data_IF_425362968437
#
_entry.id   IF_425362968437
#
_cell.length_a   1.000
_cell.length_b   1.000
_cell.length_c   1.000
_cell.angle_alpha   90.00
_cell.angle_beta   90.00
_cell.angle_gamma   90.00
#
_symmetry.space_group_name_H-M   'P 1'
#
loop_
_entity.id
_entity.type
_entity.pdbx_description
1 polymer ?
#
# COMPACT_ATOMS: atom_id res chain seq x y z
N UNK A 1 6.26 -8.89 15.38
CA UNK A 1 6.01 -8.31 16.31
C UNK A 1 6.24 -6.54 16.21
N UNK A 2 7.34 -6.29 15.31
CA UNK A 2 8.01 -4.95 14.71
C UNK A 2 6.55 -4.01 14.63
N UNK A 3 5.44 -4.48 13.93
CA UNK A 3 3.98 -3.50 13.38
C UNK A 3 4.04 -2.48 14.64
N UNK A 4 3.26 -3.11 15.37
CA UNK A 4 2.93 -2.88 16.83
C UNK A 4 3.39 -1.89 17.20
N UNK A 5 4.62 -2.03 17.76
CA UNK A 5 5.64 -1.41 18.18
C UNK A 5 5.52 -0.02 17.70
N UNK A 6 5.99 -0.06 16.48
CA UNK A 6 6.18 1.23 15.34
C UNK A 6 4.93 2.09 15.67
N UNK A 7 3.23 1.22 15.05
CA UNK A 7 2.41 2.08 15.56
C UNK A 7 1.99 2.79 16.99
N UNK A 8 2.50 1.71 17.81
CA UNK A 8 2.35 2.54 19.20
C UNK A 8 3.51 3.54 19.23
N UNK A 9 4.65 3.65 18.95
CA UNK A 9 5.46 5.00 18.89
C UNK A 9 5.14 5.72 18.28
N UNK A 10 4.41 5.66 16.81
CA UNK A 10 3.97 6.93 16.75
C UNK A 10 2.37 7.68 16.84
N UNK A 11 1.56 6.64 17.50
CA UNK A 11 0.45 7.09 18.50
C UNK A 11 0.37 8.12 19.55
N UNK A 12 1.92 7.61 20.37
CA UNK A 12 2.53 8.45 21.48
C UNK A 12 3.32 9.69 21.02
N UNK A 13 2.83 9.68 19.62
CA UNK A 13 4.64 10.74 19.27
C UNK A 13 3.34 12.05 19.64
N UNK A 14 4.09 13.22 19.94
CA UNK A 14 3.26 14.23 19.88
C UNK A 14 2.77 14.87 18.91
N UNK A 15 3.43 14.66 17.64
CA UNK A 15 2.96 15.14 16.43
C UNK A 15 1.74 14.44 16.08
N UNK A 16 1.72 13.33 16.15
CA UNK A 16 0.36 12.52 16.31
C UNK A 16 -1.07 13.20 17.25
N UNK A 17 -0.54 12.90 18.28
CA UNK A 17 -1.32 13.44 19.32
C UNK A 17 -2.15 14.55 19.19
N UNK A 18 -1.09 15.77 18.51
CA UNK A 18 -1.57 17.23 18.02
C UNK A 18 -2.52 16.68 16.93
N UNK A 19 -2.12 16.28 16.05
CA UNK A 19 -3.33 15.89 14.65
C UNK A 19 -4.33 15.42 15.09
N UNK A 20 -4.37 14.24 16.15
CA UNK A 20 -5.84 13.47 16.15
C UNK A 20 -6.12 14.32 16.76
N UNK A 21 -6.69 15.39 17.50
CA UNK A 21 -6.83 15.98 18.55
C UNK A 21 -8.31 16.91 17.10
N UNK A 22 -7.08 17.55 16.17
CA UNK A 22 -8.10 18.06 15.18
C UNK A 22 -9.23 17.05 14.24
N UNK A 23 -8.20 15.89 14.13
CA UNK A 23 -8.79 14.75 13.14
C UNK A 23 -9.19 13.53 14.03
N UNK A 24 -10.50 13.95 14.88
CA UNK A 24 -11.20 13.50 15.50
C UNK A 24 -11.15 11.64 15.02
N UNK A 25 -12.19 12.20 13.19
CA UNK A 25 -12.63 10.82 13.26
C UNK A 25 -11.86 10.48 11.82
N UNK A 26 -10.63 10.83 11.95
CA UNK A 26 -9.46 9.67 11.03
C UNK A 26 -9.41 8.87 11.56
N UNK A 27 -9.01 7.40 10.71
CA UNK A 27 -8.81 6.46 11.37
C UNK A 27 -7.70 5.66 10.06
N UNK A 28 -6.96 4.53 10.75
CA UNK A 28 -5.85 3.79 10.03
C UNK A 28 -6.34 3.19 9.08
N UNK A 29 -6.43 3.68 7.56
CA UNK A 29 -6.81 3.08 6.27
C UNK A 29 -5.40 1.82 5.73
N UNK A 30 -4.23 2.34 5.87
CA UNK A 30 -3.12 1.57 5.35
C UNK A 30 -2.04 1.39 5.53
N UNK A 31 -1.05 0.60 5.75
CA UNK A 31 0.19 0.50 5.84
C UNK A 31 1.58 0.19 4.69
N UNK A 32 2.29 1.25 4.76
CA UNK A 32 3.43 0.77 3.39
C UNK A 32 4.74 0.39 4.08
N UNK A 33 5.12 -0.07 3.61
CA UNK A 33 7.09 -0.76 3.40
C UNK A 33 7.62 -0.89 1.98
N UNK A 34 8.70 -0.55 2.19
CA UNK A 34 9.70 -0.39 1.56
C UNK A 34 11.05 -1.71 1.86
N UNK A 35 11.20 -2.37 0.93
CA UNK A 35 12.30 -3.51 2.16
C UNK A 35 13.41 -3.23 1.30
N UNK A 36 14.09 -2.41 0.25
CA UNK A 36 15.45 -1.77 -0.38
C UNK A 36 15.82 -1.46 1.03
N UNK A 37 17.44 -1.25 0.96
CA UNK A 37 18.38 -1.45 2.17
C UNK A 37 18.19 0.81 2.36
N UNK A 38 18.02 1.30 1.26
CA UNK A 38 17.93 2.89 1.89
C UNK A 38 16.22 3.32 2.38
N UNK A 39 15.15 2.23 2.78
CA UNK A 39 14.30 2.36 3.29
C UNK A 39 14.13 1.19 4.58
N UNK A 40 15.27 0.72 4.12
CA UNK A 40 15.20 -0.65 5.54
C UNK A 40 14.67 0.54 7.05
N UNK A 41 14.02 -0.25 8.03
CA UNK A 41 12.75 0.47 9.01
C UNK A 41 12.30 1.48 9.18
N UNK A 42 12.28 2.13 7.97
CA UNK A 42 10.85 2.88 7.43
C UNK A 42 9.63 2.29 7.73
N UNK A 43 8.44 2.85 8.45
CA UNK A 43 7.11 2.45 8.49
C UNK A 43 6.32 4.07 7.75
N UNK A 44 5.41 3.86 7.03
CA UNK A 44 4.59 4.56 6.58
C UNK A 44 3.26 4.39 6.90
N UNK A 45 2.37 5.53 7.76
CA UNK A 45 0.94 4.83 8.28
C UNK A 45 -0.15 5.90 7.69
N UNK A 46 -0.62 5.62 7.07
CA UNK A 46 -1.89 6.30 5.92
C UNK A 46 -2.97 6.20 6.76
N UNK A 47 -3.53 7.27 7.47
CA UNK A 47 -5.09 8.01 8.10
C UNK A 47 -5.69 8.33 6.79
N UNK A 48 -6.74 7.78 6.90
CA UNK A 48 -7.68 8.48 5.64
C UNK A 48 -8.88 9.19 6.68
N UNK A 49 -8.93 10.87 6.15
CA UNK A 49 -9.82 11.86 7.01
C UNK A 49 -11.16 11.69 6.16
N UNK A 50 -11.90 12.62 6.77
CA UNK A 50 -13.54 12.82 6.69
C UNK A 50 -13.86 13.53 4.95
N UNK A 51 -12.62 14.10 4.75
CA UNK A 51 -12.62 14.83 3.63
C UNK A 51 -12.30 14.06 2.06
N UNK A 52 -11.62 13.10 2.56
CA UNK A 52 -11.53 11.73 1.78
C UNK A 52 -9.88 12.73 1.52
N UNK A 53 -8.96 13.02 1.90
CA UNK A 53 -7.84 12.85 1.78
C UNK A 53 -7.15 11.57 2.75
N UNK A 54 -5.79 11.28 2.89
CA UNK A 54 -4.55 10.79 3.43
C UNK A 54 -3.87 11.35 4.08
N UNK A 55 -3.52 11.87 5.28
CA UNK A 55 -2.46 12.09 6.55
C UNK A 55 -1.52 11.13 5.95
N UNK A 56 -0.33 11.28 5.94
CA UNK A 56 0.90 10.12 6.29
C UNK A 56 1.36 10.31 7.26
N UNK A 57 1.78 9.30 7.98
CA UNK A 57 3.34 9.10 9.09
C UNK A 57 4.26 8.26 8.67
N UNK A 58 4.92 9.12 8.27
CA UNK A 58 6.45 8.65 8.23
C UNK A 58 7.30 8.58 9.64
N UNK A 59 7.51 7.21 9.86
CA UNK A 59 8.25 6.84 11.29
C UNK A 59 9.84 5.81 10.83
N UNK A 60 10.29 6.50 11.19
CA UNK A 60 12.15 5.97 11.00
C UNK A 60 12.76 5.92 12.15
N UNK A 61 13.05 4.72 13.03
CA UNK A 61 14.05 5.09 14.04
C UNK A 61 12.46 5.55 15.24
N UNK A 62 13.06 6.66 15.81
CA UNK A 62 12.08 7.51 16.83
C UNK A 62 11.66 8.04 16.72
N UNK A 63 11.97 9.11 14.50
CA UNK A 63 11.35 10.28 13.82
C UNK A 63 10.37 10.07 14.03
N UNK A 64 9.15 11.21 14.17
CA UNK A 64 7.93 10.77 13.01
C UNK A 64 7.81 11.94 12.86
N UNK A 65 7.21 11.72 11.08
CA UNK A 65 7.07 12.99 10.12
C UNK A 65 5.99 13.16 9.89
N UNK A 66 4.82 14.13 9.77
CA UNK A 66 4.04 14.03 9.46
C UNK A 66 4.43 14.76 7.41
N UNK A 67 3.27 14.02 6.52
CA UNK A 67 3.89 14.32 5.47
C UNK A 67 2.47 14.43 4.86
N UNK A 68 2.19 15.79 4.39
CA UNK A 68 1.39 16.78 3.75
C UNK A 68 -0.44 15.87 3.02
N UNK A 69 -0.99 16.51 3.29
CA UNK A 69 -2.69 15.44 3.20
C UNK A 69 -2.05 15.36 1.28
N UNK A 70 -2.71 13.99 0.92
CA UNK A 70 -2.58 14.03 -0.42
C UNK A 70 -3.73 13.72 -0.79
N UNK A 71 -4.86 14.19 -2.05
CA UNK A 71 -6.03 14.30 -2.34
C UNK A 71 -6.50 12.10 -2.69
N UNK A 72 -7.18 11.55 -2.84
CA UNK A 72 -7.38 10.29 -3.02
C UNK A 72 -7.91 10.59 -4.11
N UNK A 73 -6.95 10.14 -5.57
CA UNK A 73 -7.81 9.77 -6.94
C UNK A 73 -8.45 8.72 -7.11
N UNK A 74 -9.43 8.52 -6.92
CA UNK A 74 -9.80 6.77 -7.02
C UNK A 74 -11.25 7.34 -7.97
N UNK A 75 -12.17 6.28 -8.74
CA UNK A 75 -12.88 5.87 -9.28
C UNK A 75 -13.81 5.51 -8.85
N UNK A 76 -15.05 6.41 -8.26
CA UNK A 76 -15.95 5.54 -6.92
C UNK A 76 -15.52 6.05 -5.91
N UNK A 77 -16.61 6.61 -5.27
CA UNK A 77 -16.57 7.11 -4.28
C UNK A 77 -16.60 6.22 -2.99
N UNK A 78 -16.04 5.09 -2.87
CA UNK A 78 -15.77 4.14 -1.99
C UNK A 78 -14.85 4.70 -0.80
N UNK A 79 -15.24 4.74 0.40
CA UNK A 79 -14.24 4.97 1.42
C UNK A 79 -13.25 4.03 1.44
N UNK A 80 -12.20 4.83 1.71
CA UNK A 80 -11.13 3.11 2.61
C UNK A 80 -11.91 2.75 3.61
N UNK A 81 -11.97 1.41 3.73
CA UNK A 81 -12.08 0.72 5.03
C UNK A 81 -11.12 0.83 6.03
N UNK A 82 -11.36 1.40 7.34
CA UNK A 82 -10.28 1.07 8.50
C UNK A 82 -10.12 -0.22 8.50
N UNK A 83 -8.48 -0.37 9.02
CA UNK A 83 -7.59 -1.73 9.38
C UNK A 83 -8.13 -2.11 11.00
N UNK A 84 -8.84 -3.65 10.92
CA UNK A 84 -8.25 -4.23 12.03
C UNK A 84 -6.88 -4.89 12.51
N UNK A 85 -6.33 -3.94 13.29
CA UNK A 85 -5.16 -4.29 13.42
C UNK A 85 -4.94 -5.31 14.53
N UNK A 86 -5.67 -5.44 14.99
CA UNK A 86 -6.00 -6.98 15.96
C UNK A 86 -6.20 -8.13 15.66
N UNK A 87 -6.63 -7.98 14.34
CA UNK A 87 -7.14 -9.49 13.42
C UNK A 87 -5.76 -9.86 12.92
N UNK A 88 -5.02 -9.17 12.44
CA UNK A 88 -3.31 -9.35 11.81
C UNK A 88 -2.84 -10.53 12.58
N UNK A 89 -2.53 -11.48 11.71
CA UNK A 89 -2.02 -12.61 12.44
C UNK A 89 -0.21 -12.80 11.82
N UNK A 90 0.12 -12.63 10.42
CA UNK A 90 0.95 -12.50 9.67
C UNK A 90 1.80 -11.36 9.89
N UNK A 91 2.94 -11.49 10.15
CA UNK A 91 4.01 -10.13 9.66
C UNK A 91 4.57 -9.64 8.76
N UNK A 92 4.72 -8.22 8.05
CA UNK A 92 5.28 -8.39 6.88
C UNK A 92 6.43 -9.29 6.19
N UNK A 93 7.08 -9.51 7.51
CA UNK A 93 8.38 -10.35 6.92
C UNK A 93 8.02 -11.60 6.42
N UNK A 94 6.73 -12.46 7.16
CA UNK A 94 6.50 -13.56 6.82
C UNK A 94 5.52 -13.57 5.38
N UNK A 95 4.79 -12.45 5.15
CA UNK A 95 3.84 -12.32 3.98
C UNK A 95 5.10 -12.02 2.72
N UNK A 96 5.99 -11.39 3.08
CA UNK A 96 7.20 -11.01 2.01
C UNK A 96 8.08 -12.27 1.64
N UNK A 97 8.16 -13.21 2.63
CA UNK A 97 8.60 -14.51 1.83
C UNK A 97 7.72 -15.53 1.19
N UNK A 98 6.60 -15.21 1.99
CA UNK A 98 5.33 -16.67 1.34
C UNK A 98 5.59 -15.85 -0.44
N UNK A 99 5.54 -14.88 -0.48
CA UNK A 99 5.03 -13.71 -1.86
C UNK A 99 6.29 -13.85 -2.57
N UNK A 100 7.85 -14.28 -2.16
CA UNK A 100 8.97 -14.10 -2.60
C UNK A 100 8.88 -16.13 -3.29
N UNK A 101 8.51 -16.83 -2.52
CA UNK A 101 8.53 -18.29 -2.63
C UNK A 101 7.61 -18.89 -3.78
N UNK A 102 6.19 -17.60 -4.34
CA UNK A 102 5.69 -17.55 -5.03
C UNK A 102 6.15 -16.94 -6.64
N UNK A 103 7.00 -16.47 -6.11
CA UNK A 103 7.57 -15.25 -7.17
C UNK A 103 8.61 -16.47 -8.10
N UNK A 104 9.56 -17.33 -6.91
CA UNK A 104 10.66 -18.20 -7.63
C UNK A 104 9.95 -19.00 -8.65
N UNK A 105 8.58 -19.79 -7.85
CA UNK A 105 8.23 -21.04 -8.25
C UNK A 105 7.24 -20.44 -9.61
N UNK A 106 6.34 -19.44 -9.77
CA UNK A 106 5.66 -19.17 -11.03
C UNK A 106 6.21 -18.08 -11.95
N UNK A 107 7.17 -17.35 -11.57
CA UNK A 107 8.08 -15.92 -12.15
C UNK A 107 9.12 -15.90 -12.40
N UNK A 108 10.05 -17.25 -12.44
CA UNK A 108 11.47 -17.71 -12.72
C UNK A 108 12.10 -16.38 -13.17
N UNK A 109 11.56 -16.44 -14.61
CA UNK A 109 12.33 -15.28 -15.12
C UNK A 109 11.80 -13.98 -15.24
N UNK A 110 11.72 -13.47 -13.93
CA UNK A 110 11.28 -12.20 -13.44
C UNK A 110 12.27 -11.71 -12.01
N UNK A 111 12.98 -11.64 -12.63
CA UNK A 111 14.31 -11.21 -10.82
C UNK A 111 13.64 -9.78 -10.39
N UNK A 112 13.45 -10.08 -8.98
CA UNK A 112 12.92 -8.73 -8.01
C UNK A 112 14.20 -7.83 -8.10
N UNK A 113 13.74 -6.53 -8.05
CA UNK A 113 14.61 -5.08 -8.25
C UNK A 113 14.19 -4.82 -6.68
N UNK A 114 13.13 -4.63 -6.59
CA UNK A 114 12.14 -3.74 -5.66
C UNK A 114 11.26 -4.40 -4.77
N UNK A 115 10.71 -4.56 -3.55
CA UNK A 115 9.89 -4.91 -2.90
C UNK A 115 9.36 -4.49 -2.35
N UNK A 116 7.69 -3.98 -2.20
CA UNK A 116 7.12 -2.89 -1.49
C UNK A 116 5.60 -3.92 -1.28
N UNK A 117 5.18 -3.84 -0.05
CA UNK A 117 4.35 -4.49 0.83
C UNK A 117 3.30 -2.70 1.86
N UNK A 118 1.87 -3.18 1.18
CA UNK A 118 0.91 -2.61 1.06
C UNK A 118 0.13 -3.28 2.59
N UNK A 119 -0.51 -3.13 3.56
CA UNK A 119 -1.44 -3.88 4.44
C UNK A 119 -2.46 -2.63 4.19
N UNK A 120 -3.72 -2.93 3.08
CA UNK A 120 -5.13 -2.47 2.91
C UNK A 120 -6.28 -3.64 3.06
N UNK A 121 -7.39 -2.80 3.43
CA UNK A 121 -8.81 -3.65 2.83
C UNK A 121 -9.13 -3.21 1.05
N UNK A 122 -9.18 -4.31 0.84
CA UNK A 122 -9.95 -4.01 -0.84
C UNK A 122 -11.11 -5.14 -0.29
N UNK A 123 -12.40 -4.14 -0.91
CA UNK A 123 -13.33 -4.55 -0.43
C UNK A 123 -13.80 -4.92 0.45
N UNK A 124 -13.86 -6.34 1.03
CA UNK A 124 -14.25 -6.77 2.53
C UNK A 124 -12.93 -7.35 3.14
N UNK A 125 -12.15 -7.83 2.52
CA UNK A 125 -10.71 -8.30 2.72
C UNK A 125 -9.83 -7.48 3.11
N UNK A 126 -8.71 -8.13 4.29
CA UNK A 126 -7.79 -7.52 4.77
C UNK A 126 -6.60 -8.01 4.27
N UNK A 127 -5.57 -7.26 3.42
CA UNK A 127 -4.61 -8.37 2.27
C UNK A 127 -3.53 -7.17 2.82
N UNK A 128 -2.46 -7.88 2.63
CA UNK A 128 -1.10 -7.37 2.07
C UNK A 128 -1.24 -7.66 0.60
N UNK A 129 -1.08 -6.55 0.16
CA UNK A 129 -0.82 -6.34 -0.97
C UNK A 129 1.19 -6.28 -1.29
N UNK A 130 1.79 -7.26 -1.83
CA UNK A 130 3.12 -7.13 -2.10
C UNK A 130 3.23 -7.06 -3.48
N UNK A 131 4.30 -6.28 -4.14
CA UNK A 131 4.18 -5.46 -5.35
C UNK A 131 5.80 -5.74 -5.79
N UNK A 132 6.30 -6.80 -6.32
CA UNK A 132 7.94 -6.95 -6.77
C UNK A 132 7.66 -6.00 -8.30
N UNK A 133 8.76 -5.22 -8.47
CA UNK A 133 9.26 -4.43 -9.80
C UNK A 133 10.53 -5.61 -9.90
N UNK A 134 10.28 -5.63 -11.10
CA UNK A 134 11.44 -6.85 -11.90
C UNK A 134 12.16 -5.88 -12.57
N UNK A 135 13.52 -7.03 -12.77
CA UNK A 135 14.59 -6.37 -13.51
C UNK A 135 13.48 -6.44 -14.96
N UNK A 136 12.99 -7.17 -15.48
CA UNK A 136 12.39 -7.16 -17.03
C UNK A 136 11.51 -6.63 -17.14
N UNK A 137 11.08 -5.30 -16.33
CA UNK A 137 10.44 -3.87 -16.81
C UNK A 137 9.02 -4.56 -16.59
N UNK A 138 8.92 -5.50 -15.45
CA UNK A 138 7.14 -5.79 -15.12
C UNK A 138 7.17 -5.45 -13.45
N UNK A 139 5.91 -5.78 -13.04
CA UNK A 139 5.14 -5.37 -11.81
C UNK A 139 3.89 -6.75 -11.27
N UNK A 140 4.85 -7.87 -10.40
CA UNK A 140 4.34 -8.87 -9.95
C UNK A 140 3.56 -8.46 -8.59
N UNK A 141 1.98 -8.44 -8.62
CA UNK A 141 1.29 -7.63 -7.51
C UNK A 141 0.54 -9.09 -6.81
N UNK A 142 1.03 -9.57 -5.31
CA UNK A 142 0.45 -10.70 -4.91
C UNK A 142 -0.44 -10.23 -4.06
N UNK A 143 -1.25 -10.60 -3.45
CA UNK A 143 -2.14 -10.50 -2.18
C UNK A 143 -2.74 -11.67 -1.73
N UNK A 144 -2.19 -11.33 -0.38
CA UNK A 144 -1.80 -12.21 1.22
C UNK A 144 -3.14 -12.02 1.83
N UNK A 145 -3.92 -12.83 2.41
CA UNK A 145 -4.66 -12.37 3.74
C UNK A 145 -4.05 -12.75 4.76
N UNK A 146 -4.11 -11.73 5.37
CA UNK A 146 -3.63 -11.51 6.58
C UNK A 146 -3.54 -11.77 7.71
N UNK A 147 -4.98 -12.76 7.85
CA UNK A 147 -4.93 -13.94 9.22
C UNK A 147 -4.21 -15.15 8.61
N UNK A 148 -4.79 -15.65 7.60
CA UNK A 148 -4.47 -16.94 7.13
C UNK A 148 -2.92 -17.40 5.96
N UNK A 149 -2.66 -16.06 5.79
CA UNK A 149 -1.53 -16.32 5.22
C UNK A 149 -1.68 -16.71 3.56
N UNK A 150 -2.83 -16.58 3.64
CA UNK A 150 -3.16 -17.40 1.78
C UNK A 150 -2.83 -16.71 0.65
N UNK A 151 -2.63 -16.95 -0.29
CA UNK A 151 -2.09 -16.41 -1.38
C UNK A 151 -3.93 -16.02 -2.39
N UNK A 152 -4.42 -15.03 -2.22
CA UNK A 152 -5.89 -14.65 -2.52
C UNK A 152 -5.81 -14.82 -4.28
N UNK A 153 -5.00 -13.90 -4.82
CA UNK A 153 -4.58 -13.94 -6.48
C UNK A 153 -3.01 -13.12 -6.45
N UNK A 154 -2.68 -13.15 -7.77
CA UNK A 154 -1.35 -12.88 -8.02
C UNK A 154 -1.18 -12.71 -9.48
N UNK A 155 -0.85 -11.51 -10.05
CA UNK A 155 -0.85 -10.93 -11.12
C UNK A 155 0.46 -10.03 -11.56
N UNK A 156 1.55 -10.68 -12.70
CA UNK A 156 2.05 -10.31 -13.71
C UNK A 156 1.68 -8.90 -14.84
N UNK A 157 2.07 -7.62 -14.87
CA UNK A 157 1.85 -6.71 -15.73
C UNK A 157 3.25 -6.09 -16.49
N UNK A 158 3.24 -5.95 -17.53
CA UNK A 158 4.78 -5.88 -18.23
C UNK A 158 4.10 -3.70 -18.03
N UNK A 159 4.91 -3.18 -17.77
CA UNK A 159 5.23 -1.46 -17.43
C UNK A 159 4.94 -0.90 -19.25
N UNK A 160 5.22 -1.60 -20.09
CA UNK A 160 4.75 -1.31 -21.58
C UNK A 160 3.13 -1.42 -21.77
N UNK A 161 2.89 -2.53 -21.53
CA UNK A 161 1.21 -2.52 -21.17
C UNK A 161 0.68 -1.60 -20.34
N UNK A 162 0.75 -0.96 -19.55
CA UNK A 162 0.35 0.34 -18.62
C UNK A 162 0.29 1.31 -19.35
N UNK A 163 1.66 2.07 -20.19
CA UNK A 163 1.50 2.84 -20.72
C UNK A 163 0.83 2.92 -22.08
N UNK A 164 0.23 1.78 -22.73
CA UNK A 164 -0.57 1.62 -23.66
C UNK A 164 -1.70 2.29 -23.41
N UNK A 165 -2.17 1.65 -22.30
CA UNK A 165 -3.94 1.58 -21.28
C UNK A 165 -3.58 3.48 -21.23
N UNK A 166 -2.44 4.21 -21.18
CA UNK A 166 -2.53 5.83 -20.50
C UNK A 166 -2.74 6.19 -21.87
N UNK A 167 -2.13 5.74 -22.87
CA UNK A 167 -2.40 6.14 -24.36
C UNK A 167 -3.56 6.33 -24.74
N UNK A 168 -4.55 5.13 -25.16
CA UNK A 168 -5.27 4.64 -25.70
C UNK A 168 -6.92 5.63 -24.62
N UNK A 169 -6.42 5.80 -23.46
CA UNK A 169 -7.69 6.42 -22.60
C UNK A 169 -7.44 8.07 -23.13
N UNK A 170 -6.68 8.59 -23.58
CA UNK A 170 -7.03 10.01 -23.95
C UNK A 170 -7.14 10.67 -25.02
N UNK A 171 -7.32 9.28 -26.10
CA UNK A 171 -7.80 9.66 -27.39
C UNK A 171 -9.88 9.51 -27.36
N UNK A 172 -10.56 9.55 -26.64
CA UNK A 172 -12.06 9.32 -26.34
C UNK A 172 -12.39 10.39 -25.76
N UNK A 173 -12.21 11.47 -25.69
CA UNK A 173 -13.16 12.69 -25.76
C UNK A 173 -12.68 13.79 -26.87
N UNK A 174 -13.48 14.55 -27.36
CA UNK A 174 -13.38 15.32 -28.11
C UNK A 174 -12.99 15.13 -29.92
N UNK A 175 -14.25 14.83 -30.39
CA UNK A 175 -14.69 14.88 -31.65
C UNK A 175 -16.02 14.36 -32.07
N UNK A 176 -17.02 15.40 -31.74
CA UNK A 176 -18.23 15.34 -32.81
C UNK A 176 -18.75 16.86 -32.04
N UNK A 177 -18.46 17.83 -32.58
CA UNK A 177 -19.37 18.91 -33.15
C UNK A 177 -18.57 20.20 -34.13
N UNK A 178 -19.17 19.30 -35.38
CA UNK A 178 -18.69 20.33 -36.62
C UNK A 178 -19.99 19.82 -37.20
N UNK A 179 -21.15 20.88 -37.38
CA UNK A 179 -21.95 20.76 -38.29
C UNK A 179 -23.57 20.73 -38.45
#
# INVERSE_FOLDING_TARGET
MQLKEKLAALQKSKIFLDWKKKNKDSYLAHIFRMFDEANKGIWQFGYYNPDDTITTFVVEKEKVKEVPEQEIFRKGRHRLPPLAIGKIKLSFEESLKAAKELQEKKYPKHPIMKEIAILQKLENDQIYNITFVTQTLGTINIHLDTETGEIKSDKFTSLMDIAKFEKGGKDKKDTEYIG
#
